data_IF_870158115544
#
_entry.id   IF_870158115544
#
_cell.length_a   1.000
_cell.length_b   1.000
_cell.length_c   1.000
_cell.angle_alpha   90.00
_cell.angle_beta   90.00
_cell.angle_gamma   90.00
#
_symmetry.space_group_name_H-M   'P 1'
#
loop_
_entity.id
_entity.type
_entity.pdbx_description
1 polymer ?
#
# COMPACT_ATOMS: atom_id res chain seq x y z
N UNK A 1 10.82 -25.90 13.47
CA UNK A 1 11.10 -26.73 12.32
C UNK A 1 10.59 -25.50 10.90
N UNK A 2 11.65 -24.96 10.38
CA UNK A 2 11.98 -24.57 10.05
C UNK A 2 11.77 -24.57 8.05
N UNK A 3 10.58 -23.63 7.72
CA UNK A 3 10.51 -23.91 6.05
C UNK A 3 10.83 -22.65 5.19
N UNK A 4 12.04 -23.42 4.45
CA UNK A 4 12.48 -22.10 3.17
C UNK A 4 11.77 -22.21 2.12
N UNK A 5 10.97 -21.25 1.58
CA UNK A 5 10.52 -20.73 -0.15
C UNK A 5 11.64 -19.96 -1.12
N UNK A 6 12.28 -20.35 -1.18
CA UNK A 6 13.70 -20.12 -2.54
C UNK A 6 12.48 -19.35 -3.59
N UNK A 7 11.99 -20.39 -4.31
CA UNK A 7 10.86 -19.94 -5.55
C UNK A 7 9.76 -18.64 -4.76
N UNK A 8 9.49 -17.54 -4.95
CA UNK A 8 8.36 -16.88 -4.36
C UNK A 8 6.81 -16.96 -5.69
N UNK A 9 7.19 -17.32 -6.89
CA UNK A 9 6.00 -17.39 -7.52
C UNK A 9 5.43 -18.97 -8.35
N UNK A 10 5.70 -19.88 -7.72
CA UNK A 10 5.60 -21.65 -7.85
C UNK A 10 4.89 -22.51 -7.51
N UNK A 11 4.27 -22.24 -5.93
CA UNK A 11 4.43 -22.76 -5.06
C UNK A 11 2.52 -22.67 -4.58
N UNK A 12 1.77 -23.34 -5.21
CA UNK A 12 0.31 -23.26 -4.08
C UNK A 12 0.36 -24.21 -3.74
N UNK A 13 -0.45 -23.35 -2.67
CA UNK A 13 -0.25 -24.54 -1.10
C UNK A 13 -1.94 -24.88 -1.14
N UNK A 14 -2.04 -26.39 -1.57
CA UNK A 14 -3.25 -26.98 -1.42
C UNK A 14 -3.43 -26.90 -0.36
N UNK A 15 -5.46 -26.37 -0.11
CA UNK A 15 -5.91 -25.87 1.19
C UNK A 15 -5.58 -26.97 2.31
N UNK A 16 -4.64 -28.18 2.36
CA UNK A 16 -4.59 -28.75 3.39
C UNK A 16 -2.76 -29.17 3.76
N UNK A 17 -2.26 -28.16 3.17
CA UNK A 17 -0.56 -27.95 3.32
C UNK A 17 0.21 -28.22 4.73
N UNK A 18 -0.34 -27.53 5.53
CA UNK A 18 -0.48 -27.15 7.11
C UNK A 18 -1.23 -28.03 7.88
N UNK A 19 -2.32 -28.75 7.61
CA UNK A 19 -3.73 -29.13 8.11
C UNK A 19 -2.98 -29.99 9.44
N UNK A 20 -2.74 -29.63 10.44
CA UNK A 20 -2.50 -30.32 11.96
C UNK A 20 -3.91 -31.07 12.65
N UNK A 21 -3.46 -32.23 12.75
CA UNK A 21 -4.11 -33.10 13.10
C UNK A 21 -4.57 -32.68 14.78
N UNK A 22 -4.75 -32.78 15.36
CA UNK A 22 -4.87 -32.25 16.89
C UNK A 22 -3.95 -32.35 18.09
N UNK A 23 -3.19 -33.12 17.53
CA UNK A 23 -1.75 -33.75 18.28
C UNK A 23 -0.43 -32.81 18.12
N UNK A 24 -0.79 -31.82 17.92
CA UNK A 24 0.53 -30.14 18.55
C UNK A 24 -0.02 -29.58 18.30
N UNK A 25 -0.88 -29.20 19.82
CA UNK A 25 -1.24 -27.65 19.84
C UNK A 25 -0.73 -26.64 20.03
N UNK A 26 1.06 -26.97 20.14
CA UNK A 26 2.04 -25.95 20.69
C UNK A 26 3.26 -25.59 19.63
N UNK A 27 2.81 -26.47 18.82
CA UNK A 27 3.78 -25.98 17.61
C UNK A 27 3.73 -24.70 16.60
N UNK A 28 4.43 -24.01 16.79
CA UNK A 28 4.67 -22.61 15.75
C UNK A 28 5.66 -22.64 14.50
N UNK A 29 6.07 -23.68 13.46
CA UNK A 29 6.45 -23.12 12.28
C UNK A 29 7.11 -21.60 11.72
N UNK A 30 8.22 -21.84 11.82
CA UNK A 30 9.02 -20.45 11.24
C UNK A 30 8.66 -20.73 9.65
N UNK A 31 8.23 -19.78 8.57
CA UNK A 31 7.88 -19.89 7.38
C UNK A 31 8.44 -18.41 7.02
N UNK A 32 9.62 -18.99 5.95
CA UNK A 32 11.00 -17.85 5.56
C UNK A 32 10.33 -17.63 3.99
N UNK A 33 10.10 -16.60 3.40
CA UNK A 33 9.59 -16.04 2.41
C UNK A 33 10.24 -14.60 2.03
N UNK A 34 10.16 -14.45 0.57
CA UNK A 34 10.95 -13.09 0.98
C UNK A 34 9.55 -12.25 0.45
N UNK A 35 9.61 -10.86 0.69
CA UNK A 35 8.19 -10.37 1.37
C UNK A 35 7.88 -9.61 -0.13
N UNK A 36 8.01 -9.47 -1.36
CA UNK A 36 7.70 -9.83 -2.58
C UNK A 36 7.11 -10.72 -2.91
N UNK A 37 6.78 -12.20 -2.35
CA UNK A 37 6.33 -12.80 -2.62
C UNK A 37 5.17 -12.90 -2.90
N UNK A 38 4.30 -13.28 -4.12
CA UNK A 38 3.12 -13.43 -4.31
C UNK A 38 1.71 -14.32 -3.03
N UNK A 39 2.78 -15.29 -2.91
CA UNK A 39 2.53 -16.10 -2.02
C UNK A 39 2.39 -15.60 -0.32
N UNK A 40 2.85 -14.32 0.16
CA UNK A 40 2.73 -14.12 0.98
C UNK A 40 1.59 -12.99 1.12
N UNK A 41 0.67 -12.81 -0.12
CA UNK A 41 -0.17 -12.19 0.09
C UNK A 41 -1.83 -13.30 -0.41
N UNK A 42 -1.48 -14.19 -1.01
CA UNK A 42 -2.50 -15.73 -1.37
C UNK A 42 -2.62 -16.45 0.44
N UNK A 43 -1.77 -16.33 1.05
CA UNK A 43 -1.19 -17.10 2.29
C UNK A 43 -2.62 -16.96 3.18
N UNK A 44 -2.68 -15.58 3.45
CA UNK A 44 -3.54 -14.81 4.03
C UNK A 44 -5.23 -16.16 3.87
N UNK A 45 -5.15 -15.68 2.82
CA UNK A 45 -6.10 -16.11 2.23
C UNK A 45 -6.46 -17.26 1.57
N UNK A 46 -5.36 -18.65 1.88
CA UNK A 46 -5.80 -19.89 1.52
C UNK A 46 -5.54 -20.65 2.82
N UNK A 47 -4.91 -20.16 3.99
CA UNK A 47 -4.81 -20.52 5.41
C UNK A 47 -6.29 -20.18 5.70
N UNK A 48 -7.03 -19.19 5.37
CA UNK A 48 -8.42 -18.67 5.66
C UNK A 48 -9.54 -19.75 5.17
N UNK A 49 -9.40 -20.26 3.78
CA UNK A 49 -9.88 -21.35 3.53
C UNK A 49 -9.91 -22.75 3.87
N UNK A 50 -9.29 -22.93 4.76
CA UNK A 50 -9.29 -24.24 5.26
C UNK A 50 -10.24 -24.20 6.24
N UNK A 51 -11.10 -22.94 6.52
CA UNK A 51 -12.29 -22.66 7.57
C UNK A 51 -13.39 -23.37 7.51
N UNK A 52 -13.70 -23.79 6.16
CA UNK A 52 -14.65 -24.37 5.67
C UNK A 52 -15.07 -26.07 6.40
N UNK A 53 -14.05 -26.40 7.25
CA UNK A 53 -14.45 -27.53 7.95
C UNK A 53 -14.23 -27.88 9.03
N UNK A 54 -14.02 -26.35 9.70
CA UNK A 54 -14.44 -26.22 11.81
C UNK A 54 -12.89 -26.26 12.08
N UNK A 55 -11.59 -26.23 11.00
CA UNK A 55 -10.30 -25.74 11.70
C UNK A 55 -10.03 -24.18 11.21
N UNK A 56 -10.28 -23.72 12.30
CA UNK A 56 -9.50 -22.32 11.75
C UNK A 56 -7.87 -21.74 11.75
N UNK A 57 -7.18 -22.48 11.04
CA UNK A 57 -5.77 -22.07 10.75
C UNK A 57 -5.66 -20.47 10.44
N UNK A 58 -4.93 -19.49 11.10
CA UNK A 58 -5.03 -18.37 11.15
C UNK A 58 -3.50 -18.42 11.19
N UNK A 59 -3.04 -16.98 10.45
CA UNK A 59 -1.51 -16.37 10.01
C UNK A 59 -0.51 -16.28 11.57
N UNK A 60 -1.86 -16.04 12.92
CA UNK A 60 -1.18 -16.58 14.10
C UNK A 60 -1.10 -18.26 14.55
N UNK A 61 -0.91 -18.87 13.91
CA UNK A 61 -0.73 -20.39 14.25
C UNK A 61 1.25 -20.58 13.77
N UNK A 62 1.50 -19.33 12.87
CA UNK A 62 3.24 -19.59 12.17
C UNK A 62 3.47 -18.22 12.36
N UNK A 63 5.05 -18.56 12.31
CA UNK A 63 6.05 -17.20 12.59
C UNK A 63 6.45 -17.03 10.98
N UNK A 64 5.83 -15.74 10.59
CA UNK A 64 6.14 -15.18 8.69
C UNK A 64 7.25 -14.57 9.43
N UNK A 65 8.54 -14.93 8.73
CA UNK A 65 9.66 -14.33 8.36
C UNK A 65 10.25 -14.01 7.05
N UNK A 66 10.13 -12.89 6.91
CA UNK A 66 10.67 -12.04 5.69
C UNK A 66 12.42 -11.99 5.72
N UNK A 67 12.86 -13.07 4.40
CA UNK A 67 14.11 -13.31 4.49
C UNK A 67 14.93 -11.84 3.43
N UNK A 68 14.41 -11.13 3.25
CA UNK A 68 14.96 -9.21 2.61
C UNK A 68 15.35 -8.85 4.10
N UNK A 69 14.21 -8.99 5.37
CA UNK A 69 14.47 -8.01 6.32
C UNK A 69 15.43 -8.88 6.95
N UNK A 70 15.38 -10.20 7.12
CA UNK A 70 16.68 -10.69 7.49
C UNK A 70 18.29 -10.50 7.06
N UNK A 71 17.99 -11.05 5.84
CA UNK A 71 19.22 -10.18 5.24
C UNK A 71 19.61 -8.87 5.52
N UNK A 72 18.42 -7.67 5.69
CA UNK A 72 19.41 -6.50 6.06
C UNK A 72 19.94 -6.73 7.72
N UNK A 73 18.95 -7.16 8.43
CA UNK A 73 19.56 -7.52 9.65
C UNK A 73 20.97 -8.22 9.89
N UNK A 74 21.08 -9.03 9.34
CA UNK A 74 22.78 -10.07 9.22
C UNK A 74 23.54 -9.33 8.26
N UNK A 75 23.59 -8.56 7.51
CA UNK A 75 24.38 -7.47 6.65
C UNK A 75 25.50 -7.02 7.76
N UNK A 76 26.47 -7.62 7.64
CA UNK A 76 28.09 -7.21 8.63
C UNK A 76 28.20 -5.89 7.96
N UNK A 77 27.80 -5.28 6.78
CA UNK A 77 28.57 -4.06 6.77
C UNK A 77 27.65 -2.62 7.82
N UNK A 78 26.53 -3.89 8.04
CA UNK A 78 25.66 -2.78 9.14
C UNK A 78 26.03 -3.19 10.84
N UNK A 79 26.16 -4.20 10.87
CA UNK A 79 26.49 -4.90 12.13
C UNK A 79 27.07 -3.99 13.52
N UNK A 80 27.70 -2.81 13.05
CA UNK A 80 28.38 -1.77 14.16
C UNK A 80 27.16 -0.94 14.44
N UNK A 81 26.50 -0.73 13.43
CA UNK A 81 25.22 0.08 13.66
C UNK A 81 24.52 -0.21 15.04
N UNK A 82 24.11 -1.20 15.10
CA UNK A 82 23.15 -1.95 15.91
C UNK A 82 23.62 -1.76 17.14
N UNK A 83 25.15 -1.82 17.57
CA UNK A 83 25.50 -1.13 18.91
C UNK A 83 25.99 0.13 19.20
N UNK A 84 25.90 1.23 17.99
CA UNK A 84 26.55 2.07 18.07
C UNK A 84 25.71 3.34 18.91
N UNK A 85 26.43 4.22 19.34
CA UNK A 85 25.27 5.49 20.10
C UNK A 85 25.58 7.04 19.29
N UNK A 86 24.21 7.57 19.26
CA UNK A 86 24.00 8.74 18.73
C UNK A 86 25.04 9.33 18.46
N UNK A 87 25.86 10.06 19.68
CA UNK A 87 27.06 10.80 19.78
C UNK A 87 27.90 10.34 18.50
N UNK A 88 28.70 9.10 18.38
CA UNK A 88 29.50 8.59 17.40
C UNK A 88 28.72 8.10 16.22
N UNK A 89 27.58 8.45 15.85
CA UNK A 89 27.02 8.93 14.10
C UNK A 89 27.75 10.08 13.58
N UNK A 90 28.24 10.55 13.58
CA UNK A 90 28.77 11.65 13.05
C UNK A 90 30.16 11.83 12.63
N UNK A 91 30.58 10.94 12.52
CA UNK A 91 32.50 10.60 12.43
C UNK A 91 31.81 10.20 11.00
N UNK A 92 32.45 10.54 10.07
CA UNK A 92 32.67 10.47 8.24
C UNK A 92 32.26 9.01 7.98
N UNK A 93 33.41 7.74 8.39
CA UNK A 93 33.05 6.80 8.51
C UNK A 93 31.42 6.13 9.37
N UNK A 94 31.25 6.74 10.08
CA UNK A 94 29.75 5.75 10.51
C UNK A 94 28.56 7.12 9.98
N UNK A 95 28.61 8.12 9.55
CA UNK A 95 27.70 8.86 8.71
C UNK A 95 27.73 7.96 7.05
N UNK A 96 28.73 7.16 6.67
CA UNK A 96 28.51 6.67 5.67
C UNK A 96 27.76 5.78 4.85
N UNK A 97 28.41 4.65 6.38
CA UNK A 97 27.46 3.38 7.05
C UNK A 97 26.19 3.67 7.08
N UNK A 98 25.30 4.81 7.90
CA UNK A 98 24.14 4.96 8.07
C UNK A 98 23.92 5.37 7.02
N UNK A 99 24.32 6.47 6.17
CA UNK A 99 23.64 6.54 4.72
C UNK A 99 23.67 5.04 3.90
N UNK A 100 24.55 4.09 4.02
CA UNK A 100 24.36 3.11 3.10
C UNK A 100 22.50 2.10 3.75
N UNK A 101 23.22 2.68 4.60
CA UNK A 101 22.13 1.45 5.56
C UNK A 101 20.13 2.44 5.30
N UNK A 102 20.47 3.35 5.30
CA UNK A 102 19.10 4.29 5.06
C UNK A 102 18.99 3.61 3.90
N UNK A 103 19.63 4.06 2.49
CA UNK A 103 19.48 3.29 1.75
C UNK A 103 19.02 2.21 1.30
N UNK A 104 19.63 1.14 2.05
CA UNK A 104 19.00 -0.59 2.04
C UNK A 104 17.31 -0.42 2.71
N UNK A 105 17.57 -0.43 3.72
CA UNK A 105 16.39 0.26 4.21
C UNK A 105 15.02 0.68 3.35
N UNK A 106 15.44 1.84 2.90
CA UNK A 106 14.47 2.52 1.65
C UNK A 106 14.03 1.49 0.61
N UNK A 107 15.15 0.87 0.28
CA UNK A 107 14.42 0.02 -1.29
C UNK A 107 13.52 -1.93 -0.37
N UNK A 108 13.68 -1.61 0.75
CA UNK A 108 12.92 -2.94 1.77
C UNK A 108 11.79 -2.46 1.19
N UNK A 109 10.48 -3.96 1.31
CA UNK A 109 8.81 -3.35 1.03
C UNK A 109 8.24 -3.17 1.88
N UNK A 110 7.39 -2.84 2.39
CA UNK A 110 6.34 -2.21 3.37
C UNK A 110 6.30 -3.63 4.48
N UNK A 111 6.21 -4.74 4.09
CA UNK A 111 6.60 -5.50 5.02
C UNK A 111 7.30 -6.30 5.77
N UNK A 112 8.20 -6.10 4.77
CA UNK A 112 10.20 -6.23 5.68
C UNK A 112 10.18 -5.23 6.32
N UNK A 113 10.09 -3.68 6.16
CA UNK A 113 10.00 -2.92 7.00
C UNK A 113 9.10 -2.96 8.65
N UNK A 114 8.01 -3.19 8.07
CA UNK A 114 7.29 -3.34 9.39
C UNK A 114 7.92 -4.91 10.38
N UNK A 115 8.10 -5.70 10.06
CA UNK A 115 9.21 -7.02 10.54
C UNK A 115 10.48 -6.07 11.15
N UNK A 116 10.92 -4.83 10.51
CA UNK A 116 12.60 -4.73 11.28
C UNK A 116 11.90 -3.57 12.25
N UNK A 117 10.61 -2.86 12.59
CA UNK A 117 10.09 -2.60 13.48
C UNK A 117 9.54 -3.15 14.89
N UNK A 118 9.57 -4.22 14.48
CA UNK A 118 9.19 -5.43 15.73
C UNK A 118 10.59 -5.89 15.87
N UNK A 119 11.67 -6.72 15.46
CA UNK A 119 12.77 -7.65 15.26
C UNK A 119 13.92 -6.50 16.19
N UNK A 120 14.37 -7.12 17.25
CA UNK A 120 15.06 -6.62 18.32
C UNK A 120 16.74 -6.39 17.74
N UNK A 121 16.94 -5.13 17.57
CA UNK A 121 19.02 -5.45 17.54
C UNK A 121 19.70 -4.93 18.94
N UNK A 122 19.29 -5.25 19.60
CA UNK A 122 19.84 -5.14 21.32
C UNK A 122 18.64 -5.83 22.13
N UNK A 123 18.65 -5.06 23.49
CA UNK A 123 17.96 -5.58 24.17
C UNK A 123 16.79 -4.20 24.19
N UNK A 124 16.98 -3.65 24.01
CA UNK A 124 15.69 -2.23 24.10
C UNK A 124 14.97 -1.99 22.57
N UNK A 125 16.56 -1.78 21.46
CA UNK A 125 15.59 -0.95 20.45
C UNK A 125 15.70 -1.91 19.10
N UNK A 126 15.07 -1.97 18.38
CA UNK A 126 14.59 -2.57 17.03
C UNK A 126 15.63 -2.16 15.87
N UNK A 127 15.65 -2.91 14.90
CA UNK A 127 16.42 -2.25 13.71
C UNK A 127 15.81 -1.19 13.39
N UNK A 128 14.83 -0.77 12.69
CA UNK A 128 14.22 0.13 12.43
C UNK A 128 14.70 1.43 13.07
N UNK A 129 13.88 1.45 14.62
CA UNK A 129 14.38 2.41 15.59
C UNK A 129 15.26 2.74 16.03
N UNK A 130 16.47 1.72 15.71
CA UNK A 130 17.88 1.73 15.67
C UNK A 130 18.37 2.92 14.80
N UNK A 131 18.26 2.71 13.16
CA UNK A 131 18.62 2.90 12.26
C UNK A 131 18.13 4.88 12.18
N UNK A 132 16.74 4.99 12.68
CA UNK A 132 15.95 6.01 12.73
C UNK A 132 16.77 6.96 13.34
N UNK A 133 17.14 6.60 14.60
CA UNK A 133 17.82 7.50 15.89
C UNK A 133 19.30 7.41 15.33
N UNK A 134 20.01 7.09 14.94
CA UNK A 134 21.65 7.52 13.50
C UNK A 134 20.74 8.43 12.52
N UNK A 135 19.65 8.25 11.83
CA UNK A 135 19.50 8.82 10.94
C UNK A 135 19.40 10.00 11.57
N UNK A 136 18.68 10.56 12.33
CA UNK A 136 18.53 11.03 12.76
C UNK A 136 19.40 12.13 13.57
N UNK A 137 20.61 12.02 14.07
CA UNK A 137 21.48 12.19 14.40
C UNK A 137 22.62 12.81 13.18
N UNK A 138 22.90 12.23 12.40
CA UNK A 138 22.94 12.83 10.96
C UNK A 138 22.55 13.62 10.15
N UNK A 139 21.18 14.28 10.60
CA UNK A 139 20.41 15.22 9.90
C UNK A 139 19.07 14.70 8.71
N UNK A 140 19.00 12.59 8.70
CA UNK A 140 18.93 12.13 7.91
C UNK A 140 17.58 12.21 7.91
N UNK A 141 17.13 12.42 9.39
CA UNK A 141 15.35 11.96 9.05
C UNK A 141 15.49 13.00 10.49
N UNK A 142 13.89 12.90 10.79
CA UNK A 142 13.53 14.56 12.01
C UNK A 142 11.69 13.95 12.13
N UNK A 143 11.53 14.57 12.71
CA UNK A 143 9.98 14.42 13.26
C UNK A 143 9.21 16.34 13.00
N UNK A 144 8.55 16.05 12.84
CA UNK A 144 7.15 17.75 12.87
C UNK A 144 5.99 17.29 13.16
N UNK A 145 6.08 17.81 14.68
CA UNK A 145 5.17 17.40 15.63
C UNK A 145 4.54 15.52 15.31
N UNK A 146 3.83 14.73 14.67
CA UNK A 146 3.54 13.88 14.72
C UNK A 146 3.79 13.07 13.33
N UNK A 147 4.19 13.94 12.57
CA UNK A 147 4.54 13.69 11.04
C UNK A 147 6.39 13.36 11.39
N UNK A 148 6.68 12.16 10.78
CA UNK A 148 7.86 11.89 10.62
C UNK A 148 8.68 11.82 9.06
N UNK A 149 9.63 11.64 9.37
CA UNK A 149 10.62 12.32 7.81
C UNK A 149 11.89 11.45 7.93
N UNK A 150 12.27 11.20 6.60
CA UNK A 150 13.77 10.98 5.84
C UNK A 150 14.07 11.41 4.91
N UNK A 151 15.59 12.04 4.60
CA UNK A 151 16.04 12.48 3.31
C UNK A 151 16.84 10.95 2.52
N UNK A 152 16.63 10.73 1.56
CA UNK A 152 17.82 9.94 0.96
C UNK A 152 19.20 10.36 1.20
N UNK A 153 20.06 9.37 0.98
CA UNK A 153 21.57 9.67 1.29
C UNK A 153 22.28 10.54 0.05
N UNK A 154 21.54 10.88 -1.15
CA UNK A 154 22.16 12.07 -2.09
C UNK A 154 21.21 13.43 -1.71
N UNK A 155 20.28 12.95 -1.20
CA UNK A 155 19.66 14.08 -0.97
C UNK A 155 18.52 15.08 -1.74
N UNK A 156 18.14 14.03 -2.74
CA UNK A 156 17.01 13.98 -3.93
C UNK A 156 15.58 13.59 -3.33
N UNK A 157 15.77 12.66 -2.09
CA UNK A 157 14.18 12.14 -2.00
C UNK A 157 14.06 12.57 -0.44
N UNK A 158 12.69 13.03 -0.25
CA UNK A 158 12.53 13.25 1.20
C UNK A 158 11.02 11.98 0.86
N UNK A 159 11.20 11.49 2.23
CA UNK A 159 9.94 10.78 2.54
C UNK A 159 8.93 10.91 3.52
N UNK A 160 8.05 11.16 3.85
CA UNK A 160 7.08 11.62 4.91
C UNK A 160 5.77 10.48 5.24
N UNK A 161 5.88 10.57 6.69
CA UNK A 161 5.18 9.32 7.31
C UNK A 161 4.75 9.89 8.33
N UNK A 162 3.26 9.46 9.27
CA UNK A 162 2.63 9.41 9.93
C UNK A 162 1.40 10.22 10.11
N UNK A 163 0.93 11.12 10.60
CA UNK A 163 -0.45 11.75 11.11
C UNK A 163 -0.50 13.13 11.25
N UNK A 164 -1.84 13.88 10.34
CA UNK A 164 -2.10 15.40 11.06
C UNK A 164 -1.82 16.31 9.91
N UNK A 165 -1.47 17.02 10.54
CA UNK A 165 -1.59 18.29 9.80
C UNK A 165 0.15 19.21 9.86
N UNK A 166 0.93 18.96 8.31
CA UNK A 166 1.73 19.72 7.95
C UNK A 166 2.02 21.16 7.95
N UNK A 167 1.94 22.03 8.32
CA UNK A 167 1.93 23.16 8.74
C UNK A 167 2.85 24.23 7.99
N UNK A 168 3.08 25.08 7.67
CA UNK A 168 4.17 26.05 6.80
C UNK A 168 5.48 26.51 8.13
N UNK A 169 4.81 26.76 9.42
CA UNK A 169 5.67 26.71 10.64
C UNK A 169 6.83 26.15 11.10
N UNK A 170 6.11 24.63 11.09
CA UNK A 170 6.78 23.52 11.70
C UNK A 170 7.91 22.77 10.72
N UNK A 171 6.60 22.97 9.28
CA UNK A 171 7.83 22.60 7.76
C UNK A 171 9.15 23.07 7.54
N UNK A 172 8.69 24.98 7.37
CA UNK A 172 10.18 25.71 7.15
C UNK A 172 11.58 25.78 8.28
N UNK A 173 11.05 25.56 9.80
CA UNK A 173 11.70 25.53 10.61
C UNK A 173 12.41 23.94 11.02
N UNK A 174 11.95 22.89 10.10
CA UNK A 174 12.84 21.90 9.95
C UNK A 174 13.12 21.34 8.65
N UNK A 175 12.68 22.02 7.54
CA UNK A 175 13.14 22.01 6.62
C UNK A 175 13.77 23.09 5.78
N UNK A 176 14.86 23.61 6.53
CA UNK A 176 15.45 24.68 5.63
C UNK A 176 15.73 24.21 4.26
N UNK A 177 15.97 25.55 3.33
CA UNK A 177 16.64 25.89 2.00
C UNK A 177 18.06 24.83 2.04
N UNK A 178 18.96 25.10 2.77
CA UNK A 178 20.45 24.32 2.62
C UNK A 178 19.82 22.64 3.16
N UNK A 179 18.69 21.77 3.67
CA UNK A 179 18.56 21.03 3.95
C UNK A 179 16.96 20.02 2.63
N UNK A 180 16.73 20.76 2.25
CA UNK A 180 15.55 20.29 1.11
C UNK A 180 15.73 20.83 0.30
N UNK A 181 16.39 22.24 -0.44
CA UNK A 181 16.29 22.86 -1.46
C UNK A 181 16.63 22.13 -2.55
N UNK A 182 17.60 20.88 -2.37
CA UNK A 182 18.29 20.10 -3.26
C UNK A 182 17.02 18.38 -3.90
N UNK A 183 15.74 18.68 -2.83
CA UNK A 183 14.88 17.20 -2.80
C UNK A 183 14.03 17.97 -4.48
N UNK A 184 14.30 16.60 -4.79
CA UNK A 184 13.38 16.48 -6.10
C UNK A 184 12.15 15.98 -6.51
N UNK A 185 12.12 14.98 -4.86
CA UNK A 185 11.35 14.09 -5.13
C UNK A 185 10.69 14.31 -3.43
N UNK A 186 9.21 13.91 -3.84
CA UNK A 186 8.71 13.93 -2.28
C UNK A 186 8.09 12.70 -2.07
N UNK A 187 7.73 11.82 -1.45
CA UNK A 187 7.04 10.30 -1.24
C UNK A 187 6.12 10.77 0.29
N UNK A 188 4.97 10.74 0.08
CA UNK A 188 4.11 10.65 1.17
C UNK A 188 3.39 9.43 1.35
N UNK A 189 3.88 8.62 2.55
CA UNK A 189 3.43 7.34 2.63
C UNK A 189 2.59 7.11 3.61
N UNK A 190 1.74 8.47 3.92
CA UNK A 190 0.56 8.30 5.37
C UNK A 190 -0.34 9.56 4.62
N UNK A 191 -1.65 9.38 5.27
CA UNK A 191 -3.22 10.32 5.17
C UNK A 191 -2.67 11.94 6.02
N UNK A 192 -1.91 12.18 5.41
CA UNK A 192 -1.74 13.50 5.93
C UNK A 192 -2.09 14.70 5.09
N UNK A 193 -2.40 16.45 5.94
CA UNK A 193 -3.08 17.37 5.41
C UNK A 193 -1.43 18.33 4.88
N UNK A 194 -1.58 18.48 3.91
CA UNK A 194 -0.37 19.52 3.34
C UNK A 194 -0.77 21.06 3.33
N UNK A 195 -0.31 21.85 4.38
CA UNK A 195 -0.76 23.48 4.41
C UNK A 195 -0.09 24.40 3.20
N UNK A 196 -0.94 25.19 3.28
CA UNK A 196 0.07 26.26 2.07
C UNK A 196 0.89 26.69 3.29
N UNK A 197 2.33 26.60 2.01
CA UNK A 197 3.85 26.84 2.44
C UNK A 197 4.61 26.08 2.56
N UNK A 198 3.69 25.13 3.22
CA UNK A 198 4.54 23.83 3.68
C UNK A 198 6.03 23.28 3.08
N UNK A 199 5.47 23.48 1.40
CA UNK A 199 6.91 22.85 1.12
C UNK A 199 7.74 23.88 -0.03
N UNK A 200 7.93 25.26 0.90
CA UNK A 200 8.03 26.78 0.31
C UNK A 200 9.53 26.33 -0.12
N UNK A 201 10.51 26.04 0.82
CA UNK A 201 11.54 25.58 0.58
C UNK A 201 12.10 24.17 -0.13
N UNK A 202 11.32 23.77 -0.51
CA UNK A 202 11.80 22.50 -1.62
C UNK A 202 11.98 22.86 -3.17
N UNK A 203 12.73 23.90 -3.32
CA UNK A 203 12.58 24.63 -4.82
C UNK A 203 12.88 23.37 -5.78
N UNK A 204 13.61 22.77 -5.85
CA UNK A 204 14.08 21.65 -6.35
C UNK A 204 13.12 20.64 -7.37
N UNK A 205 11.61 20.62 -6.63
CA UNK A 205 10.56 19.47 -6.05
C UNK A 205 10.14 19.41 -8.07
N UNK A 206 10.30 18.54 -8.03
CA UNK A 206 9.91 18.00 -9.58
C UNK A 206 8.77 16.54 -9.44
N UNK A 207 8.70 15.56 -8.62
CA UNK A 207 7.60 14.92 -8.62
C UNK A 207 7.22 14.80 -6.66
N UNK A 208 5.82 14.46 -6.87
CA UNK A 208 5.12 14.23 -5.53
C UNK A 208 4.22 12.60 -5.88
N UNK A 209 4.77 11.84 -4.86
CA UNK A 209 4.23 10.68 -5.01
C UNK A 209 3.40 10.38 -3.46
N UNK A 210 2.31 10.23 -3.74
CA UNK A 210 1.42 10.60 -2.40
C UNK A 210 0.68 9.03 -2.24
N UNK A 211 0.24 8.33 -0.72
CA UNK A 211 -0.84 7.13 -0.81
C UNK A 211 -2.60 8.26 -1.04
N UNK A 212 -3.76 7.48 -1.01
CA UNK A 212 -4.71 7.77 -0.99
C UNK A 212 -4.89 8.44 0.43
N UNK A 213 -5.89 9.68 0.70
CA UNK A 213 -5.81 10.31 1.84
C UNK A 213 -5.09 11.44 2.61
N UNK A 214 -4.40 11.90 1.53
CA UNK A 214 -3.26 13.42 1.41
C UNK A 214 -4.48 14.22 1.02
N UNK A 215 -4.51 15.08 1.74
CA UNK A 215 -4.97 16.10 1.42
C UNK A 215 -4.43 17.43 1.59
N UNK A 216 -4.97 18.25 1.13
CA UNK A 216 -4.39 19.77 0.24
C UNK A 216 -5.14 20.72 1.39
N UNK A 217 -4.37 21.82 2.23
CA UNK A 217 -4.89 22.98 2.95
C UNK A 217 -5.51 24.18 1.98
N UNK A 218 -6.36 24.53 2.46
CA UNK A 218 -6.45 25.64 1.53
C UNK A 218 -5.20 26.93 1.24
N UNK A 219 -5.28 27.31 0.48
CA UNK A 219 -3.91 28.13 -0.21
C UNK A 219 -3.86 27.90 -2.04
N UNK A 220 -3.32 29.31 -2.38
CA UNK A 220 -2.92 28.97 -3.71
C UNK A 220 -1.10 28.34 -3.69
N UNK A 221 -0.52 28.00 -2.87
CA UNK A 221 0.51 28.27 -2.80
C UNK A 221 1.48 26.69 -2.04
N UNK A 222 0.67 25.35 -2.55
CA UNK A 222 1.08 24.46 -1.74
C UNK A 222 2.36 23.73 -1.81
N UNK A 223 2.50 23.56 -3.26
CA UNK A 223 3.87 23.29 -4.23
C UNK A 223 4.66 24.40 -4.88
N UNK A 224 5.86 24.30 -4.57
CA UNK A 224 6.80 25.35 -5.01
C UNK A 224 6.77 24.76 -7.17
N UNK A 225 6.73 25.82 -7.87
CA UNK A 225 6.94 25.78 -9.05
C UNK A 225 5.82 24.61 -9.77
N UNK A 226 4.81 24.94 -9.61
CA UNK A 226 3.44 24.35 -9.66
C UNK A 226 3.43 23.69 -11.06
N UNK A 227 3.86 24.61 -12.12
CA UNK A 227 4.05 24.45 -13.59
C UNK A 227 4.91 23.44 -14.43
N UNK A 228 5.97 22.53 -13.62
CA UNK A 228 6.53 21.63 -13.56
C UNK A 228 6.75 20.71 -12.78
N UNK A 229 5.65 20.56 -11.36
CA UNK A 229 5.60 19.69 -10.41
C UNK A 229 4.93 18.76 -11.80
N UNK A 230 5.14 16.98 -11.45
CA UNK A 230 4.59 16.02 -11.91
C UNK A 230 3.82 15.53 -9.83
N UNK A 231 2.62 15.45 -10.22
CA UNK A 231 2.00 14.45 -8.73
C UNK A 231 1.35 13.48 -9.18
N UNK A 232 1.76 12.62 -8.33
CA UNK A 232 0.84 10.63 -8.73
C UNK A 232 0.33 10.64 -7.25
N UNK A 233 -0.72 10.38 -7.41
CA UNK A 233 -1.56 9.89 -6.64
C UNK A 233 -3.19 9.06 -6.84
N UNK A 234 -4.38 9.33 -6.25
CA UNK A 234 -4.98 8.41 -6.27
C UNK A 234 -6.35 9.29 -6.93
N UNK A 235 -7.69 8.82 -7.37
CA UNK A 235 -8.49 9.62 -7.55
C UNK A 235 -9.65 9.58 -6.05
N UNK A 236 -9.18 11.09 -6.63
CA UNK A 236 -10.46 11.38 -5.08
C UNK A 236 -11.45 12.65 -5.41
N UNK A 237 -12.13 12.53 -5.10
CA UNK A 237 -13.80 13.64 -5.94
C UNK A 237 -13.84 14.78 -4.48
N UNK A 238 -12.96 14.51 -3.33
CA UNK A 238 -12.62 15.72 -2.20
C UNK A 238 -12.26 17.01 -3.00
N UNK A 239 -12.98 17.98 -2.41
CA UNK A 239 -12.80 19.20 -2.73
C UNK A 239 -10.93 19.70 -2.44
N UNK A 240 -11.13 18.74 -1.31
CA UNK A 240 -9.43 18.90 -0.18
C UNK A 240 -8.36 17.78 -0.94
N UNK A 241 -8.79 17.13 -2.38
CA UNK A 241 -7.88 16.05 -2.42
C UNK A 241 -6.59 16.80 -3.66
N UNK A 242 -5.68 15.89 -3.48
CA UNK A 242 -4.83 16.11 -4.80
C UNK A 242 -4.66 16.13 -5.88
N UNK A 243 -5.91 15.70 -6.14
CA UNK A 243 -6.72 15.66 -7.55
C UNK A 243 -6.91 16.79 -7.58
N UNK A 244 -8.19 17.35 -6.71
CA UNK A 244 -8.59 18.67 -7.33
C UNK A 244 -7.84 19.85 -7.23
N UNK A 245 -6.78 19.87 -5.80
CA UNK A 245 -5.62 21.14 -5.97
C UNK A 245 -5.32 21.04 -7.27
N UNK A 246 -4.43 19.75 -7.93
CA UNK A 246 -3.95 20.00 -9.26
C UNK A 246 -4.25 20.46 -10.03
N UNK A 247 -5.73 19.90 -10.43
CA UNK A 247 -6.63 20.67 -11.36
C UNK A 247 -7.21 21.99 -11.52
N UNK A 248 -6.98 22.49 -10.17
CA UNK A 248 -7.52 24.05 -10.21
C UNK A 248 -6.42 24.51 -10.11
N UNK A 249 -5.20 24.03 -10.27
CA UNK A 249 -4.28 24.83 -10.27
C UNK A 249 -2.92 24.57 -11.62
N UNK A 250 -3.56 23.54 -12.39
CA UNK A 250 -3.05 23.50 -13.85
C UNK A 250 -2.14 22.52 -13.83
N UNK A 251 -1.29 21.83 -12.34
CA UNK A 251 -0.66 20.69 -12.19
C UNK A 251 -0.84 19.46 -12.69
N UNK A 252 -0.16 19.02 -13.58
CA UNK A 252 0.39 17.47 -14.09
C UNK A 252 -0.02 17.01 -12.80
N UNK A 253 -1.28 15.87 -12.68
CA UNK A 253 -1.43 14.88 -12.23
C UNK A 253 -1.51 13.25 -13.36
N UNK A 254 -1.02 12.47 -12.30
CA UNK A 254 -1.16 11.03 -12.81
C UNK A 254 -1.76 10.31 -11.84
N UNK A 255 -3.04 9.04 -11.96
CA UNK A 255 -3.07 8.23 -11.70
C UNK A 255 -2.30 6.88 -11.43
N UNK A 256 -2.15 6.58 -9.66
CA UNK A 256 -1.25 5.45 -9.49
C UNK A 256 -2.10 4.45 -9.75
N UNK A 257 -3.50 4.45 -9.60
CA UNK A 257 -4.30 3.13 -9.76
C UNK A 257 -5.73 3.82 -10.33
N UNK A 258 -6.12 2.82 -11.33
CA UNK A 258 -7.42 3.13 -12.04
C UNK A 258 -7.91 1.75 -12.06
N UNK A 259 -9.46 1.90 -10.75
CA UNK A 259 -10.21 0.96 -10.56
C UNK A 259 -11.51 1.39 -11.08
N UNK A 260 -11.82 0.40 -12.10
CA UNK A 260 -12.57 -0.24 -13.18
C UNK A 260 -13.76 -1.09 -12.68
N UNK A 261 -15.28 -0.53 -12.25
CA UNK A 261 -16.22 -1.53 -12.10
C UNK A 261 -17.11 -2.18 -13.01
N UNK A 262 -16.82 -3.37 -14.20
CA UNK A 262 -17.26 -3.81 -15.04
C UNK A 262 -18.52 -4.52 -15.08
N UNK A 263 -19.90 -3.84 -14.57
CA UNK A 263 -21.55 -5.10 -14.73
C UNK A 263 -21.71 -5.07 -15.96
N UNK A 264 -22.04 -6.74 -16.07
CA UNK A 264 -22.31 -7.22 -17.31
C UNK A 264 -23.19 -8.69 -16.82
N UNK A 265 -23.36 -9.02 -17.78
CA UNK A 265 -24.05 -10.51 -17.56
C UNK A 265 -23.41 -11.73 -18.22
N UNK A 266 -23.58 -13.06 -18.79
CA UNK A 266 -22.62 -13.89 -18.70
C UNK A 266 -21.63 -13.20 -19.91
N UNK A 267 -22.22 -12.74 -21.19
CA UNK A 267 -21.43 -12.32 -21.82
C UNK A 267 -20.28 -11.79 -20.96
N UNK A 268 -20.63 -10.99 -20.49
CA UNK A 268 -18.80 -9.87 -19.62
C UNK A 268 -18.24 -11.41 -19.12
N UNK A 269 -18.17 -12.33 -18.50
CA UNK A 269 -17.87 -13.24 -18.08
C UNK A 269 -16.64 -14.04 -18.81
N UNK A 270 -16.49 -14.09 -20.16
CA UNK A 270 -15.54 -14.91 -20.50
C UNK A 270 -14.56 -14.02 -20.95
N UNK A 271 -15.08 -12.74 -21.35
CA UNK A 271 -13.46 -11.78 -21.57
C UNK A 271 -13.33 -11.53 -19.72
N UNK A 272 -13.88 -11.18 -19.07
CA UNK A 272 -13.22 -10.84 -17.39
C UNK A 272 -11.92 -12.00 -16.98
N UNK A 273 -11.80 -13.35 -17.20
CA UNK A 273 -11.33 -14.42 -16.78
C UNK A 273 -9.71 -14.06 -17.39
N UNK A 274 -9.55 -13.74 -18.59
CA UNK A 274 -8.50 -13.50 -19.42
C UNK A 274 -8.06 -12.14 -19.66
N UNK A 275 -8.84 -11.10 -19.29
CA UNK A 275 -8.67 -9.80 -19.08
C UNK A 275 -7.76 -9.33 -17.58
N UNK A 276 -8.29 -10.10 -16.51
CA UNK A 276 -7.55 -9.79 -15.49
C UNK A 276 -6.07 -10.35 -15.32
N UNK A 277 -5.91 -11.62 -16.22
CA UNK A 277 -4.60 -12.28 -16.25
C UNK A 277 -4.08 -11.45 -17.25
N UNK A 278 -4.80 -10.85 -18.36
CA UNK A 278 -3.35 -9.81 -19.25
C UNK A 278 -3.61 -8.66 -18.17
N UNK A 279 -4.16 -7.99 -17.74
CA UNK A 279 -4.29 -6.64 -16.72
C UNK A 279 -3.07 -7.03 -15.83
N UNK A 280 -3.02 -8.10 -14.88
CA UNK A 280 -1.98 -8.57 -14.33
C UNK A 280 -0.65 -7.97 -14.84
N UNK A 281 -0.20 -9.09 -15.88
CA UNK A 281 1.36 -8.86 -16.68
C UNK A 281 1.35 -7.39 -17.08
N UNK A 282 0.57 -7.36 -17.75
CA UNK A 282 0.61 -5.41 -17.93
C UNK A 282 0.58 -4.43 -16.98
N UNK A 283 0.56 -4.50 -15.46
CA UNK A 283 0.50 -3.94 -14.75
C UNK A 283 1.88 -4.25 -13.79
N UNK A 284 1.99 -5.43 -13.99
CA UNK A 284 3.78 -5.78 -13.74
C UNK A 284 4.92 -5.25 -14.17
N UNK A 285 4.71 -4.87 -15.34
CA UNK A 285 5.68 -4.11 -16.57
C UNK A 285 4.94 -2.48 -16.84
N UNK A 286 4.28 -2.18 -15.83
CA UNK A 286 4.17 -0.62 -16.16
C UNK A 286 4.44 0.25 -15.31
N UNK A 287 5.66 1.20 -15.83
CA UNK A 287 6.32 2.43 -14.69
C UNK A 287 4.93 3.35 -14.94
N UNK A 288 3.88 3.05 -14.24
CA UNK A 288 2.80 4.55 -14.06
C UNK A 288 1.68 3.59 -13.48
N UNK A 289 0.54 3.95 -14.06
CA UNK A 289 -0.84 3.81 -13.66
C UNK A 289 -1.28 2.11 -13.49
N UNK A 290 -1.57 1.79 -12.19
CA UNK A 290 -2.07 0.16 -12.52
C UNK A 290 -3.51 0.74 -12.68
N UNK A 291 -4.07 -0.49 -13.67
CA UNK A 291 -5.45 -0.77 -13.87
C UNK A 291 -6.10 -1.75 -13.05
N UNK A 292 -7.08 -2.01 -12.03
CA UNK A 292 -7.67 -3.09 -11.11
C UNK A 292 -8.85 -2.82 -12.03
N UNK A 293 -9.63 -4.17 -12.61
CA UNK A 293 -10.63 -4.45 -12.84
C UNK A 293 -11.70 -5.46 -11.55
N UNK A 294 -12.51 -4.78 -11.94
CA UNK A 294 -13.77 -5.76 -10.55
C UNK A 294 -14.78 -5.87 -11.58
N UNK A 295 -15.60 -6.69 -11.30
CA UNK A 295 -16.76 -7.32 -11.58
C UNK A 295 -17.95 -7.55 -11.24
N UNK A 296 -18.82 -7.06 -11.17
CA UNK A 296 -20.45 -7.52 -10.96
C UNK A 296 -21.09 -7.93 -12.47
N UNK A 297 -21.26 -9.34 -12.02
CA UNK A 297 -22.27 -10.37 -13.02
C UNK A 297 -23.26 -11.10 -12.29
N UNK A 298 -24.46 -10.70 -13.23
CA UNK A 298 -25.69 -11.70 -13.11
C UNK A 298 -25.68 -12.40 -14.30
N UNK A 299 -25.75 -13.89 -13.89
CA UNK A 299 -26.10 -14.81 -14.95
C UNK A 299 -27.42 -14.72 -15.56
N UNK A 300 -28.16 -14.55 -17.32
CA UNK A 300 -28.90 -14.97 -17.75
C UNK A 300 -29.86 -13.44 -17.64
N UNK A 301 -29.77 -12.37 -16.96
CA UNK A 301 -30.00 -11.36 -16.85
C UNK A 301 -29.82 -10.16 -17.59
N UNK A 302 -30.86 -9.43 -18.34
CA UNK A 302 -30.63 -8.17 -19.54
C UNK A 302 -30.65 -7.26 -18.67
N UNK A 303 -29.47 -5.57 -18.75
CA UNK A 303 -29.90 -4.56 -17.67
C UNK A 303 -30.67 -3.99 -18.41
N UNK A 304 -31.95 -3.30 -17.47
CA UNK A 304 -32.42 -2.29 -18.33
C UNK A 304 -33.94 -3.06 -19.20
N UNK A 305 -34.25 -4.02 -18.88
CA UNK A 305 -35.41 -4.87 -19.59
C UNK A 305 -36.32 -5.28 -18.49
N UNK A 306 -37.38 -5.08 -18.47
CA UNK A 306 -38.63 -5.46 -17.55
C UNK A 306 -38.75 -7.70 -18.41
N UNK A 307 -38.00 -8.38 -17.32
CA UNK A 307 -38.38 -9.88 -18.34
C UNK A 307 -39.57 -10.17 -17.34
N UNK A 308 -40.49 -10.89 -18.33
CA UNK A 308 -41.63 -12.03 -17.72
C UNK A 308 -40.85 -13.53 -17.72
N UNK A 309 -40.86 -14.12 -16.42
CA UNK A 309 -40.79 -15.24 -16.41
C UNK A 309 -42.14 -16.33 -17.14
N UNK A 310 -41.69 -17.36 -17.16
CA UNK A 310 -42.90 -18.37 -17.79
C UNK A 310 -43.81 -18.70 -16.63
N UNK A 311 -43.57 -18.48 -15.57
CA UNK A 311 -44.29 -18.04 -14.30
C UNK A 311 -45.46 -17.37 -13.94
N UNK A 312 -45.08 -16.40 -15.39
CA UNK A 312 -46.10 -14.84 -15.12
C UNK A 312 -45.52 -14.12 -14.00
N UNK A 313 -44.26 -13.98 -13.37
CA UNK A 313 -43.98 -13.07 -12.55
C UNK A 313 -43.34 -12.67 -13.47
N UNK A 314 -43.69 -11.15 -13.49
CA UNK A 314 -42.93 -10.24 -13.89
C UNK A 314 -42.02 -9.49 -13.13
N UNK A 315 -40.22 -9.43 -12.82
CA UNK A 315 -39.27 -8.80 -12.14
C UNK A 315 -39.01 -7.67 -12.92
N UNK A 316 -39.24 -6.47 -12.69
CA UNK A 316 -38.82 -4.97 -13.07
C UNK A 316 -37.52 -5.04 -12.60
N UNK A 317 -36.60 -5.00 -13.32
CA UNK A 317 -34.94 -4.54 -13.15
C UNK A 317 -35.13 -3.36 -14.32
N UNK A 318 -35.17 -2.46 -13.32
CA UNK A 318 -34.78 -1.11 -14.15
C UNK A 318 -33.36 -1.29 -14.15
N UNK A 319 -32.52 0.03 -15.24
CA UNK A 319 -30.92 -0.10 -15.14
C UNK A 319 -30.64 0.75 -13.47
N UNK A 320 -31.47 1.79 -12.83
CA UNK A 320 -31.58 1.92 -11.48
C UNK A 320 -31.64 1.30 -10.52
N UNK A 321 -32.72 0.27 -10.77
CA UNK A 321 -32.73 -0.51 -9.80
C UNK A 321 -31.42 -1.45 -9.41
N UNK A 322 -31.05 -1.85 -10.65
CA UNK A 322 -29.69 -3.04 -10.48
C UNK A 322 -28.98 -1.89 -10.15
N UNK A 323 -28.38 -1.29 -10.41
CA UNK A 323 -27.35 -0.10 -9.96
C UNK A 323 -27.35 0.18 -8.32
N UNK A 324 -28.53 0.59 -7.76
CA UNK A 324 -29.00 0.87 -6.66
C UNK A 324 -28.78 -0.52 -6.00
N UNK A 325 -29.04 -1.65 -6.22
CA UNK A 325 -29.05 -2.83 -5.79
C UNK A 325 -27.04 -2.96 -5.55
N UNK A 326 -26.61 -2.79 -6.64
CA UNK A 326 -25.20 -3.01 -6.28
C UNK A 326 -24.45 -1.83 -5.43
N UNK A 327 -25.06 -0.77 -5.85
CA UNK A 327 -24.22 0.17 -4.87
C UNK A 327 -24.90 0.23 -3.32
N UNK A 328 -25.53 -0.70 -3.13
CA UNK A 328 -26.13 -0.89 -1.89
C UNK A 328 -25.36 -2.19 -1.14
N UNK A 329 -25.03 -3.12 -1.74
CA UNK A 329 -24.51 -4.29 -1.55
C UNK A 329 -22.90 -4.29 -1.31
N UNK A 330 -22.65 -3.21 -2.15
CA UNK A 330 -20.81 -2.41 -2.00
C UNK A 330 -21.11 -1.72 -0.62
N UNK A 331 -22.08 -0.85 -0.44
CA UNK A 331 -21.90 -0.43 0.67
C UNK A 331 -22.55 -1.14 2.11
N UNK A 332 -23.05 -2.30 1.91
CA UNK A 332 -23.07 -3.71 3.17
C UNK A 332 -23.10 -4.51 2.45
N UNK A 333 -21.88 -5.31 2.67
CA UNK A 333 -21.64 -6.64 2.26
C UNK A 333 -22.08 -7.99 2.91
N UNK A 334 -22.83 -7.40 4.42
CA UNK A 334 -23.38 -8.56 4.80
C UNK A 334 -25.08 -8.45 4.50
N UNK A 335 -25.88 -7.59 3.26
CA UNK A 335 -27.00 -7.44 2.61
C UNK A 335 -26.50 -7.96 1.18
N UNK A 336 -25.83 -9.18 0.79
CA UNK A 336 -25.65 -10.17 -0.07
C UNK A 336 -25.89 -11.55 0.37
N UNK A 337 -26.58 -11.79 -0.66
CA UNK A 337 -27.17 -13.16 -0.37
C UNK A 337 -26.24 -14.48 -0.77
N UNK A 338 -26.59 -15.92 -0.89
CA UNK A 338 -26.10 -16.56 -1.64
C UNK A 338 -26.03 -16.85 -2.97
N UNK A 339 -27.62 -15.95 -3.63
CA UNK A 339 -27.87 -16.26 -4.87
C UNK A 339 -26.97 -14.84 -5.65
N UNK A 340 -26.34 -14.04 -4.81
CA UNK A 340 -25.74 -12.74 -4.86
C UNK A 340 -24.18 -12.91 -5.67
N UNK A 341 -23.77 -14.19 -4.69
CA UNK A 341 -22.44 -14.78 -5.08
C UNK A 341 -22.34 -15.78 -5.43
N UNK A 342 -22.57 -16.03 -6.83
CA UNK A 342 -21.85 -17.00 -7.70
C UNK A 342 -20.33 -16.58 -7.20
N UNK A 343 -19.99 -17.33 -6.67
CA UNK A 343 -18.90 -17.81 -5.66
C UNK A 343 -17.24 -16.88 -5.52
N UNK A 344 -17.27 -16.54 -7.28
CA UNK A 344 -15.57 -16.10 -7.18
C UNK A 344 -15.61 -14.31 -7.51
N UNK A 345 -16.43 -13.87 -7.77
CA UNK A 345 -16.88 -12.66 -8.47
C UNK A 345 -16.89 -11.50 -7.45
N UNK A 346 -16.83 -11.84 -6.22
CA UNK A 346 -17.05 -10.80 -5.31
C UNK A 346 -15.97 -10.58 -4.37
N UNK A 347 -15.37 -11.51 -4.57
CA UNK A 347 -13.78 -11.84 -3.54
C UNK A 347 -12.59 -11.18 -3.77
N UNK A 348 -13.14 -10.03 -4.95
CA UNK A 348 -12.15 -9.16 -5.24
C UNK A 348 -12.47 -7.85 -4.76
N UNK A 349 -14.09 -7.27 -4.21
CA UNK A 349 -14.19 -6.35 -3.82
C UNK A 349 -14.62 -5.90 -2.51
N UNK A 350 -13.30 -5.60 -1.92
CA UNK A 350 -13.20 -4.85 -0.67
C UNK A 350 -14.21 -3.51 -0.58
N UNK A 351 -15.83 -3.76 -0.66
CA UNK A 351 -15.81 -2.35 -0.31
C UNK A 351 -15.47 -1.22 0.87
N UNK A 352 -14.92 -2.12 1.70
CA UNK A 352 -14.58 -0.81 2.44
C UNK A 352 -13.10 -0.08 2.20
N UNK A 353 -12.20 -0.77 1.40
CA UNK A 353 -10.72 -0.64 0.71
C UNK A 353 -11.10 0.17 -0.69
N UNK A 354 -12.11 0.01 -1.31
CA UNK A 354 -12.13 0.22 -2.99
C UNK A 354 -13.22 1.64 -3.26
N UNK A 355 -12.41 2.25 -3.68
CA UNK A 355 -13.25 3.47 -3.86
C UNK A 355 -12.57 3.06 -5.87
N UNK A 356 -13.87 3.70 -5.96
CA UNK A 356 -14.23 3.73 -7.42
C UNK A 356 -14.10 4.34 -8.65
N UNK A 357 -12.92 4.61 -9.46
CA UNK A 357 -12.83 5.81 -10.67
C UNK A 357 -14.28 5.70 -11.36
N UNK A 358 -15.65 6.21 -11.42
CA UNK A 358 -16.20 6.61 -11.92
C UNK A 358 -16.63 7.80 -12.64
#
# INVERSE_FOLDING_TARGET
TDFYFENPDGVDLAGYAFDYYSCFPAFKPNIYLHSNSTLAANWADDLNKGADEGKNHTTADFNLIYTDALTFEQNEAFKDLWTMNAADANTEGNASIIKSAMDAYSALSDKAKEQLKKDKCNSTDTYAGKLMALAKAIGLAGDIGSIQYTISSDGKTLTVTGSGDLSADLANNAWTDEKVGSVENLVIESAITINNGALNNMTALKTVDAVRGVKVGGGKNVFPNAGTILIRGYADAQNTSLESYAKAHNIKFQLKELNILCIGNSHTYDYTTYMQSILNDVNANLEGTKVQLSFIQHGSRKIGITQTYSDGKATNYSHESCIQDVVNKVKDPSAMSSNDVDGDYFKNLDPASNTWDL
#
